data_IF_166712986147
#
_entry.id   IF_166712986147
#
_cell.length_a   1.000
_cell.length_b   1.000
_cell.length_c   1.000
_cell.angle_alpha   90.00
_cell.angle_beta   90.00
_cell.angle_gamma   90.00
#
_symmetry.space_group_name_H-M   'P 1'
#
loop_
_entity.id
_entity.type
_entity.pdbx_description
1 polymer ?
#
# COMPACT_ATOMS: atom_id res chain seq x y z
N UNK A 1 -34.59 55.38 19.94
CA UNK A 1 -33.44 54.25 20.14
C UNK A 1 -33.51 52.97 20.25
N UNK A 2 -34.88 52.63 19.55
CA UNK A 2 -35.04 51.39 19.14
C UNK A 2 -34.07 50.42 18.05
N UNK A 3 -33.74 51.23 17.29
CA UNK A 3 -32.87 51.33 16.06
C UNK A 3 -31.09 51.14 16.51
N UNK A 4 -30.95 52.42 17.54
CA UNK A 4 -29.33 52.24 17.36
C UNK A 4 -29.28 50.59 18.69
N UNK A 5 -29.85 49.95 19.33
CA UNK A 5 -30.11 48.99 19.81
C UNK A 5 -30.23 47.69 19.36
N UNK A 6 -31.06 47.64 17.72
CA UNK A 6 -31.03 46.48 16.96
C UNK A 6 -29.87 46.62 15.92
N UNK A 7 -29.58 47.87 15.52
CA UNK A 7 -28.12 46.87 14.48
C UNK A 7 -27.07 46.71 15.50
N UNK A 8 -26.22 46.89 16.69
CA UNK A 8 -25.55 46.09 17.12
C UNK A 8 -25.82 45.00 17.51
N UNK A 9 -27.15 44.32 17.71
CA UNK A 9 -27.37 43.06 17.89
C UNK A 9 -27.20 42.31 16.79
N UNK A 10 -28.01 42.93 15.67
CA UNK A 10 -28.21 42.00 13.87
C UNK A 10 -26.34 41.94 13.91
N UNK A 11 -25.42 42.96 13.98
CA UNK A 11 -23.75 42.83 13.35
C UNK A 11 -23.83 41.32 14.65
N UNK A 12 -23.58 41.69 15.78
CA UNK A 12 -23.69 40.58 16.94
C UNK A 12 -24.00 39.28 16.05
N UNK A 13 -25.19 38.72 15.62
CA UNK A 13 -25.69 37.91 15.71
C UNK A 13 -24.79 37.46 14.30
N UNK A 14 -24.02 38.39 13.25
CA UNK A 14 -23.90 37.90 11.57
C UNK A 14 -22.76 37.62 12.40
N UNK A 15 -21.54 38.29 13.28
CA UNK A 15 -20.72 37.82 13.70
C UNK A 15 -20.33 36.14 14.40
N UNK A 16 -21.41 36.02 15.14
CA UNK A 16 -21.66 34.77 15.40
C UNK A 16 -21.74 34.06 14.47
N UNK A 17 -22.25 34.03 13.46
CA UNK A 17 -22.58 32.93 12.34
C UNK A 17 -21.44 33.07 11.60
N UNK A 18 -20.81 34.23 11.33
CA UNK A 18 -19.26 33.95 10.31
C UNK A 18 -18.51 33.58 10.92
N UNK A 19 -18.33 33.35 12.94
CA UNK A 19 -17.44 33.30 13.63
C UNK A 19 -17.55 31.47 13.72
N UNK A 20 -19.06 30.90 13.88
CA UNK A 20 -19.41 29.46 13.77
C UNK A 20 -19.02 29.02 12.12
N UNK A 21 -19.26 29.36 11.27
CA UNK A 21 -18.78 29.13 9.59
C UNK A 21 -17.15 29.08 10.03
N UNK A 22 -16.15 29.83 10.58
CA UNK A 22 -14.94 30.47 10.61
C UNK A 22 -14.52 28.87 11.31
N UNK A 23 -15.18 28.50 12.48
CA UNK A 23 -14.78 27.35 13.55
C UNK A 23 -15.41 26.07 12.94
N UNK A 24 -16.03 26.00 12.16
CA UNK A 24 -16.65 24.35 11.30
C UNK A 24 -16.00 24.01 9.94
N UNK A 25 -15.35 25.33 9.45
CA UNK A 25 -14.00 25.38 8.44
C UNK A 25 -12.78 24.93 9.00
N UNK A 26 -12.74 25.07 10.14
CA UNK A 26 -11.04 25.25 10.51
C UNK A 26 -11.30 23.54 11.26
N UNK A 27 -12.65 23.30 12.10
CA UNK A 27 -12.31 22.05 12.35
C UNK A 27 -12.49 20.63 11.33
N UNK A 28 -13.10 21.17 10.17
CA UNK A 28 -12.82 20.04 8.84
C UNK A 28 -11.53 19.89 8.03
N UNK A 29 -10.75 21.11 8.28
CA UNK A 29 -9.08 21.23 7.77
C UNK A 29 -8.38 20.62 8.92
N UNK A 30 -8.98 20.45 10.12
CA UNK A 30 -7.95 19.75 11.34
C UNK A 30 -7.83 18.21 10.85
N UNK A 31 -9.35 18.13 10.87
CA UNK A 31 -9.83 16.51 10.42
C UNK A 31 -9.33 16.17 9.44
N UNK A 32 -9.39 16.60 8.25
CA UNK A 32 -9.11 16.33 7.14
C UNK A 32 -6.78 15.83 6.98
N UNK A 33 -6.58 17.12 7.76
CA UNK A 33 -4.90 17.03 7.92
C UNK A 33 -4.58 15.71 9.23
N UNK A 34 -5.39 15.59 10.03
CA UNK A 34 -5.09 14.23 10.83
C UNK A 34 -5.26 13.02 9.83
N UNK A 35 -6.70 12.82 9.79
CA UNK A 35 -6.26 11.91 8.38
C UNK A 35 -5.65 11.47 7.41
N UNK A 36 -4.87 12.68 6.57
CA UNK A 36 -3.66 12.54 5.80
C UNK A 36 -2.38 11.94 6.18
N UNK A 37 -2.04 12.70 7.51
CA UNK A 37 -1.24 12.24 8.76
C UNK A 37 -1.00 10.79 9.14
N UNK A 38 -2.77 10.16 9.61
CA UNK A 38 -2.64 9.32 9.85
C UNK A 38 -2.48 7.95 8.86
N UNK A 39 -3.37 8.18 7.30
CA UNK A 39 -3.15 7.17 6.58
C UNK A 39 -1.19 7.38 6.34
N UNK A 40 -0.74 8.53 5.71
CA UNK A 40 0.94 8.22 5.69
C UNK A 40 1.41 7.18 6.51
N UNK A 41 1.64 7.51 7.96
CA UNK A 41 1.84 6.38 8.79
C UNK A 41 1.81 4.90 8.61
N UNK A 42 0.37 4.62 8.49
CA UNK A 42 -0.30 3.16 8.11
C UNK A 42 0.30 2.71 7.15
N UNK A 43 0.72 3.28 6.13
CA UNK A 43 0.84 2.70 4.80
C UNK A 43 2.25 2.64 5.02
N UNK A 44 3.13 3.73 5.43
CA UNK A 44 4.70 3.32 6.14
C UNK A 44 4.79 2.47 6.63
N UNK A 45 4.11 2.43 7.64
CA UNK A 45 4.49 0.67 8.48
C UNK A 45 4.66 -0.70 7.11
N UNK A 46 2.96 -0.50 6.96
CA UNK A 46 2.64 -1.45 5.83
C UNK A 46 3.66 -2.07 5.01
N UNK A 47 4.25 -0.71 4.13
CA UNK A 47 4.74 -0.77 3.26
C UNK A 47 6.24 -1.36 4.17
N UNK A 48 6.99 -0.94 4.66
CA UNK A 48 8.22 -1.18 5.89
C UNK A 48 8.24 -2.86 5.96
N UNK A 49 6.77 -2.81 6.69
CA UNK A 49 7.18 -4.56 7.26
C UNK A 49 6.89 -5.60 5.96
N UNK A 50 6.14 -4.93 4.56
CA UNK A 50 6.12 -5.92 3.09
C UNK A 50 7.48 -5.82 2.75
N UNK A 51 8.18 -4.90 2.49
CA UNK A 51 9.47 -4.00 2.03
C UNK A 51 10.42 -5.73 3.01
N UNK A 52 10.66 -5.73 4.08
CA UNK A 52 11.33 -6.51 4.99
C UNK A 52 11.10 -7.87 4.90
N UNK A 53 9.67 -8.48 4.76
CA UNK A 53 10.03 -10.19 4.29
C UNK A 53 10.01 -10.10 3.16
N UNK A 54 9.59 -9.45 2.21
CA UNK A 54 9.57 -9.77 0.37
C UNK A 54 11.27 -9.49 0.41
N UNK A 55 12.00 -8.62 0.99
CA UNK A 55 13.83 -8.83 0.65
C UNK A 55 14.51 -9.64 1.98
N UNK A 56 13.63 -10.45 2.48
CA UNK A 56 14.57 -11.49 3.54
C UNK A 56 14.17 -12.57 2.30
N UNK A 57 13.06 -13.09 1.90
CA UNK A 57 12.35 -13.98 1.24
C UNK A 57 13.02 -13.78 -0.62
N UNK A 58 13.08 -12.65 -1.35
CA UNK A 58 14.25 -12.20 -2.37
C UNK A 58 15.68 -13.02 -2.37
N UNK A 59 16.38 -13.00 -1.21
CA UNK A 59 17.76 -13.13 -0.71
C UNK A 59 18.00 -14.43 -0.81
N UNK A 60 17.12 -15.35 0.03
CA UNK A 60 16.84 -16.54 0.21
C UNK A 60 16.70 -17.41 -1.85
N UNK A 61 15.71 -16.71 -2.13
CA UNK A 61 15.21 -17.46 -4.03
C UNK A 61 16.10 -17.33 -4.61
N UNK A 62 17.00 -15.68 -4.17
CA UNK A 62 18.25 -15.68 -5.23
C UNK A 62 19.40 -17.15 -4.63
N UNK A 63 19.97 -16.94 -3.59
CA UNK A 63 20.72 -18.42 -3.29
C UNK A 63 20.13 -19.28 -3.85
N UNK A 64 18.55 -19.98 -3.67
CA UNK A 64 17.96 -20.99 -4.34
C UNK A 64 18.31 -21.10 -5.62
N UNK A 65 18.38 -20.01 -6.38
CA UNK A 65 18.24 -19.96 -8.05
C UNK A 65 20.24 -19.98 -8.14
N UNK A 66 20.90 -19.38 -7.74
CA UNK A 66 22.36 -19.62 -7.78
C UNK A 66 23.04 -21.68 -7.42
N UNK A 67 22.09 -21.98 -6.81
CA UNK A 67 22.29 -23.68 -6.52
C UNK A 67 23.01 -23.52 -5.25
N UNK A 68 22.76 -22.30 -4.11
CA UNK A 68 23.72 -22.23 -3.11
C UNK A 68 22.66 -22.72 -2.08
N UNK A 69 21.71 -22.86 -2.36
CA UNK A 69 20.61 -23.39 -1.30
C UNK A 69 19.54 -24.47 -1.92
N UNK A 70 19.47 -25.50 -0.99
CA UNK A 70 18.32 -26.27 -1.78
C UNK A 70 17.32 -26.32 -1.47
N UNK A 71 16.68 -26.84 -2.54
CA UNK A 71 15.26 -26.73 -2.66
C UNK A 71 14.18 -26.45 -1.44
N UNK A 72 14.25 -27.37 -0.74
CA UNK A 72 13.57 -27.72 1.05
C UNK A 72 13.71 -26.96 2.23
N UNK A 73 14.69 -26.22 1.56
CA UNK A 73 15.49 -25.16 2.40
C UNK A 73 14.74 -23.50 2.33
N UNK A 74 13.71 -24.01 1.54
CA UNK A 74 12.92 -22.53 1.54
C UNK A 74 11.53 -22.37 1.46
N UNK A 75 11.11 -23.74 2.25
CA UNK A 75 9.64 -24.44 2.28
C UNK A 75 9.07 -23.29 3.03
N UNK A 76 9.99 -23.44 4.10
CA UNK A 76 8.94 -22.96 5.29
C UNK A 76 9.14 -21.18 5.33
N UNK A 77 9.74 -20.48 4.40
CA UNK A 77 9.98 -19.16 4.30
C UNK A 77 9.21 -18.55 3.30
N UNK A 78 8.68 -19.73 2.48
CA UNK A 78 7.67 -18.98 1.35
C UNK A 78 6.66 -19.06 2.48
N UNK A 79 6.31 -19.90 2.51
CA UNK A 79 4.78 -20.49 3.19
C UNK A 79 5.15 -19.10 4.42
N UNK A 80 5.30 -18.96 5.72
CA UNK A 80 5.66 -18.04 6.47
C UNK A 80 5.50 -16.04 5.60
N UNK A 81 5.94 -16.27 4.58
CA UNK A 81 5.57 -15.18 3.79
C UNK A 81 4.81 -14.88 2.91
N UNK A 82 4.17 -16.04 2.48
CA UNK A 82 2.89 -16.02 1.56
C UNK A 82 1.46 -15.55 2.42
N UNK A 83 2.25 -16.23 4.07
CA UNK A 83 0.70 -16.09 4.96
C UNK A 83 0.98 -14.43 5.75
N UNK A 84 1.91 -14.20 5.36
CA UNK A 84 1.99 -12.81 5.90
C UNK A 84 2.03 -11.40 5.10
N UNK A 85 2.15 -11.82 3.52
CA UNK A 85 1.74 -10.71 2.45
C UNK A 85 0.21 -11.36 2.63
N UNK A 86 -0.43 -12.17 2.55
CA UNK A 86 -1.79 -12.34 2.30
C UNK A 86 -2.85 -11.39 3.70
N UNK A 87 -1.73 -11.83 5.28
CA UNK A 87 -2.59 -10.81 5.83
C UNK A 87 -1.95 -9.27 5.87
N UNK A 88 -0.70 -8.75 5.50
CA UNK A 88 -0.74 -7.41 4.64
C UNK A 88 -1.67 -6.77 3.66
N UNK A 89 -2.18 -7.46 3.26
CA UNK A 89 -3.31 -7.64 2.04
C UNK A 89 -4.62 -6.74 2.35
N UNK A 90 -5.02 -7.98 3.43
CA UNK A 90 -6.12 -7.67 4.65
C UNK A 90 -5.88 -6.35 5.15
N UNK A 91 -4.79 -6.18 6.07
CA UNK A 91 -4.70 -4.86 6.56
C UNK A 91 -4.50 -3.73 5.44
N UNK A 92 -4.35 -4.08 4.68
CA UNK A 92 -4.50 -2.41 3.66
C UNK A 92 -5.34 -2.30 3.12
N UNK A 93 -6.68 -3.31 3.13
CA UNK A 93 -8.28 -3.53 2.59
C UNK A 93 -8.85 -2.55 3.38
N UNK A 94 -8.40 -2.47 4.94
CA UNK A 94 -8.94 -2.00 6.27
C UNK A 94 -8.73 -0.38 6.01
N UNK A 95 -7.25 -0.07 5.48
CA UNK A 95 -6.67 1.19 5.74
C UNK A 95 -7.82 2.00 5.27
N UNK A 96 -8.11 3.57 5.81
CA UNK A 96 -8.78 4.34 5.95
C UNK A 96 -8.65 5.69 5.19
N UNK A 97 -8.52 5.52 4.01
CA UNK A 97 -7.75 6.71 3.03
C UNK A 97 -8.26 8.05 2.85
N UNK A 98 -7.74 9.05 3.30
CA UNK A 98 -8.24 10.17 2.91
C UNK A 98 -9.13 9.98 0.59
N UNK A 99 -9.72 11.11 0.85
CA UNK A 99 -10.23 11.09 -0.47
C UNK A 99 -8.78 11.37 -2.13
N UNK A 100 -7.96 11.60 -1.34
CA UNK A 100 -6.54 11.37 -2.38
C UNK A 100 -6.20 10.24 -2.73
N UNK A 101 -6.28 9.46 -1.62
CA UNK A 101 -5.51 8.43 -1.05
C UNK A 101 -5.75 7.29 -1.22
N UNK A 102 -7.27 6.51 -1.74
CA UNK A 102 -8.55 5.86 -2.17
C UNK A 102 -7.04 4.95 -3.48
N UNK A 103 -6.67 5.52 -4.04
CA UNK A 103 -6.03 5.01 -5.21
C UNK A 103 -4.92 4.13 -4.80
N UNK A 104 -4.48 4.82 -4.10
CA UNK A 104 -2.64 4.34 -3.29
C UNK A 104 -3.20 3.45 -2.35
N UNK A 105 -4.21 3.35 -2.11
CA UNK A 105 -4.81 1.75 -1.12
C UNK A 105 -5.14 0.84 -1.99
N UNK A 106 -5.82 0.90 -2.92
CA UNK A 106 -6.19 -0.31 -3.99
C UNK A 106 -5.02 -0.40 -4.68
N UNK A 107 -3.97 -0.11 -5.23
CA UNK A 107 -2.95 -0.02 -5.64
C UNK A 107 -1.66 -0.83 -4.68
N UNK A 108 -1.48 -0.51 -3.44
CA UNK A 108 -0.76 -0.93 -2.41
C UNK A 108 -1.87 -2.76 -2.52
N UNK A 109 -2.51 -2.67 -2.24
CA UNK A 109 -3.70 -4.63 -2.27
C UNK A 109 -2.87 -5.01 -3.48
N UNK A 110 -3.07 -4.13 -4.47
CA UNK A 110 -3.35 -5.16 -5.91
C UNK A 110 -1.68 -5.59 -5.73
N UNK A 111 -0.67 -5.34 -5.57
CA UNK A 111 0.99 -5.37 -5.13
C UNK A 111 1.02 -6.22 -4.21
N UNK A 112 0.17 -6.53 -3.30
CA UNK A 112 0.40 -7.29 -2.21
C UNK A 112 -0.03 -8.65 -2.77
N UNK A 113 -0.98 -8.73 -3.37
CA UNK A 113 -1.92 -10.02 -4.08
C UNK A 113 -0.91 -10.42 -5.27
N UNK A 114 -0.39 -9.41 -6.08
CA UNK A 114 0.75 -9.46 -6.83
C UNK A 114 1.77 -10.56 -6.65
N UNK A 115 2.53 -9.97 -5.16
CA UNK A 115 3.42 -10.50 -4.24
C UNK A 115 2.64 -12.02 -4.20
N UNK A 116 1.49 -12.35 -3.26
CA UNK A 116 0.97 -13.83 -2.67
C UNK A 116 1.35 -14.56 -4.50
N UNK A 117 0.93 -14.15 -5.70
CA UNK A 117 0.91 -15.01 -6.54
C UNK A 117 2.33 -15.56 -7.35
N UNK A 118 3.11 -14.40 -6.83
CA UNK A 118 4.39 -14.62 -7.62
C UNK A 118 5.05 -15.84 -6.39
N UNK A 119 4.86 -15.58 -5.13
CA UNK A 119 5.46 -16.59 -4.42
C UNK A 119 4.44 -17.91 -4.43
N UNK A 120 3.75 -18.01 -4.80
CA UNK A 120 3.16 -19.70 -5.24
C UNK A 120 3.35 -19.93 -6.33
N UNK A 121 4.39 -19.29 -7.18
CA UNK A 121 4.92 -20.09 -8.44
C UNK A 121 5.65 -20.21 -8.44
N UNK A 122 7.03 -19.53 -7.08
CA UNK A 122 7.94 -20.07 -7.24
C UNK A 122 7.68 -21.22 -6.09
N UNK A 123 6.70 -21.64 -5.21
CA UNK A 123 6.41 -22.55 -4.42
C UNK A 123 6.49 -23.75 -4.84
N UNK A 124 5.79 -23.81 -6.32
CA UNK A 124 5.21 -24.29 -7.42
C UNK A 124 6.79 -25.07 -8.22
N UNK A 125 7.22 -24.19 -8.75
CA UNK A 125 8.53 -24.48 -9.01
C UNK A 125 9.78 -25.25 -7.98
N UNK A 126 9.21 -25.03 -6.87
CA UNK A 126 10.31 -25.68 -5.47
C UNK A 126 10.01 -26.43 -5.44
N UNK A 127 8.36 -27.12 -5.72
CA UNK A 127 8.07 -28.57 -5.67
C UNK A 127 8.35 -29.21 -6.73
N UNK A 128 8.32 -28.32 -7.60
CA UNK A 128 9.03 -29.65 -8.94
C UNK A 128 10.29 -29.98 -9.08
N UNK A 129 11.32 -28.72 -8.24
CA UNK A 129 12.76 -29.20 -8.35
C UNK A 129 13.13 -30.61 -7.25
N UNK A 130 11.78 -30.23 -5.74
CA UNK A 130 12.28 -31.03 -4.62
C UNK A 130 11.76 -33.04 -4.99
N UNK A 131 10.56 -32.76 -6.25
CA UNK A 131 9.78 -34.32 -6.63
C UNK A 131 10.64 -34.58 -7.71
N UNK A 132 11.32 -33.88 -8.37
CA UNK A 132 12.03 -34.10 -9.63
C UNK A 132 13.05 -35.27 -9.80
N UNK A 133 12.94 -36.60 -9.84
CA UNK A 133 14.78 -37.58 -9.80
C UNK A 133 14.69 -37.19 -11.04
N UNK A 134 16.05 -36.02 -11.15
CA UNK A 134 17.01 -35.81 -12.59
C UNK A 134 15.63 -35.98 -13.87
N UNK A 135 15.57 -35.11 -14.81
CA UNK A 135 15.60 -34.88 -16.10
C UNK A 135 14.08 -33.93 -16.62
N UNK A 136 13.17 -34.84 -15.58
CA UNK A 136 11.75 -34.47 -16.55
C UNK A 136 11.13 -33.05 -16.40
N UNK A 137 11.28 -31.88 -15.52
CA UNK A 137 10.86 -30.74 -15.48
C UNK A 137 11.52 -30.12 -14.76
N UNK A 138 12.69 -30.16 -14.64
CA UNK A 138 13.85 -28.70 -14.78
C UNK A 138 13.89 -27.66 -14.67
N UNK A 139 13.60 -27.29 -16.46
CA UNK A 139 13.92 -25.94 -17.03
C UNK A 139 11.99 -25.64 -16.42
N UNK A 140 11.10 -26.20 -16.49
CA UNK A 140 10.14 -25.50 -16.27
C UNK A 140 10.12 -25.09 -14.37
N UNK A 141 10.12 -25.82 -13.74
CA UNK A 141 10.95 -25.27 -12.22
C UNK A 141 11.96 -24.05 -12.17
N UNK A 142 12.70 -24.30 -12.84
CA UNK A 142 13.47 -23.11 -12.82
C UNK A 142 12.99 -21.94 -13.54
N UNK A 143 11.95 -22.01 -14.68
CA UNK A 143 11.52 -20.90 -15.15
C UNK A 143 9.91 -19.94 -14.18
N UNK A 144 9.12 -20.86 -13.79
CA UNK A 144 8.27 -20.20 -12.44
C UNK A 144 9.37 -20.16 -11.36
N UNK A 145 10.59 -20.39 -10.87
CA UNK A 145 11.22 -19.73 -9.65
C UNK A 145 11.72 -18.33 -10.50
N UNK A 146 12.33 -18.56 -11.62
CA UNK A 146 13.01 -16.97 -12.26
C UNK A 146 11.77 -16.40 -12.53
N UNK A 147 10.71 -16.52 -13.09
CA UNK A 147 9.16 -15.65 -13.01
C UNK A 147 8.97 -15.26 -11.75
N UNK A 148 8.44 -15.99 -10.37
CA UNK A 148 7.85 -15.65 -9.59
C UNK A 148 8.71 -14.84 -8.62
N UNK A 149 10.04 -14.68 -9.00
CA UNK A 149 11.30 -13.88 -8.26
C UNK A 149 11.28 -12.65 -8.62
N UNK A 150 11.55 -12.57 -10.20
CA UNK A 150 11.08 -10.85 -10.82
C UNK A 150 9.95 -10.47 -10.56
N UNK A 151 8.96 -11.06 -10.70
CA UNK A 151 7.77 -10.57 -9.86
C UNK A 151 7.46 -9.98 -8.79
N UNK A 152 7.99 -10.73 -7.66
CA UNK A 152 8.30 -10.14 -5.97
C UNK A 152 9.54 -9.11 -6.65
N UNK A 153 10.14 -8.77 -7.25
CA UNK A 153 10.98 -7.66 -7.30
C UNK A 153 9.82 -6.64 -7.55
N UNK A 154 9.53 -6.86 -8.51
CA UNK A 154 9.19 -5.51 -9.33
C UNK A 154 7.68 -5.30 -8.10
N UNK A 155 6.91 -6.14 -7.77
CA UNK A 155 5.44 -5.91 -6.47
C UNK A 155 6.38 -4.90 -5.62
N UNK A 156 7.59 -5.53 -4.97
CA UNK A 156 8.67 -4.35 -4.22
C UNK A 156 8.79 -2.93 -4.13
N UNK A 157 8.91 -3.00 -5.47
CA UNK A 157 9.33 -1.92 -6.17
C UNK A 157 8.20 -0.64 -6.30
N UNK A 158 7.33 -1.30 -6.36
CA UNK A 158 6.04 -0.73 -6.89
C UNK A 158 5.07 -0.37 -5.69
N UNK A 159 5.15 -1.32 -4.19
CA UNK A 159 5.16 -0.83 -3.45
C UNK A 159 5.65 0.20 -2.38
N UNK A 160 6.52 0.05 -2.82
CA UNK A 160 7.89 1.37 -2.10
C UNK A 160 7.38 2.93 -2.84
N UNK A 161 7.24 2.59 -4.40
CA UNK A 161 6.57 4.32 -4.86
C UNK A 161 5.45 4.35 -4.42
N UNK A 162 4.59 3.67 -4.39
CA UNK A 162 3.14 3.75 -3.49
C UNK A 162 3.28 4.72 -2.34
N UNK A 163 3.96 3.65 -1.17
CA UNK A 163 4.51 4.43 0.11
C UNK A 163 4.99 5.99 -0.14
N UNK A 164 5.83 5.87 -0.86
CA UNK A 164 6.14 7.64 -1.13
C UNK A 164 5.29 8.39 -1.85
N UNK A 165 4.39 7.70 -2.93
CA UNK A 165 3.37 8.57 -3.35
C UNK A 165 2.12 8.81 -1.86
N UNK A 166 2.31 8.44 -1.37
CA UNK A 166 1.35 8.03 -0.04
C UNK A 166 2.15 9.31 1.04
N UNK A 167 3.24 9.56 1.05
CA UNK A 167 3.84 10.43 2.04
C UNK A 167 3.88 11.48 1.39
N UNK A 168 3.34 11.91 0.24
CA UNK A 168 3.40 13.21 -0.70
C UNK A 168 2.07 13.88 -0.88
N UNK A 169 1.41 13.06 -0.20
CA UNK A 169 -0.03 13.65 -0.11
C UNK A 169 -0.36 14.92 1.11
N UNK A 170 -1.08 15.57 0.26
CA UNK A 170 -1.28 17.08 1.03
C UNK A 170 -2.82 16.94 1.53
N UNK A 171 -2.79 17.43 2.83
CA UNK A 171 -4.35 17.43 3.22
C UNK A 171 -5.07 18.80 2.90
N UNK A 172 -6.12 18.48 2.60
CA UNK A 172 -6.92 19.66 2.45
C UNK A 172 -7.25 19.42 0.56
N UNK A 173 -6.53 18.92 0.04
CA UNK A 173 -6.51 18.51 -1.73
C UNK A 173 -7.79 18.46 -1.88
N UNK A 174 -8.72 18.89 -2.37
CA UNK A 174 -10.16 18.80 -3.53
C UNK A 174 -9.36 18.39 -3.98
N UNK A 175 -9.27 17.68 -4.63
CA UNK A 175 -9.74 16.94 -6.55
C UNK A 175 -9.35 18.05 -7.23
N UNK A 176 -8.07 18.82 -7.45
CA UNK A 176 -7.58 19.82 -8.57
C UNK A 176 -7.39 18.43 -10.08
N UNK A 177 -7.90 17.53 -10.43
CA UNK A 177 -7.96 16.82 -11.83
C UNK A 177 -9.31 16.61 -12.02
N UNK A 178 -9.55 17.56 -12.75
CA UNK A 178 -10.63 17.88 -14.04
C UNK A 178 -10.69 18.36 -14.91
N UNK A 179 -9.72 18.83 -15.57
CA UNK A 179 -9.38 19.75 -16.37
C UNK A 179 -7.99 19.39 -17.33
N UNK A 180 -7.53 18.09 -17.74
CA UNK A 180 -6.67 17.91 -18.84
C UNK A 180 -7.33 16.45 -19.43
N UNK A 181 -8.15 16.66 -20.11
CA UNK A 181 -8.49 15.37 -21.36
C UNK A 181 -9.64 15.91 -22.63
N UNK A 182 -8.73 17.04 -23.42
CA UNK A 182 -9.47 17.26 -24.65
C UNK A 182 -7.84 17.46 -25.60
N UNK A 183 -7.23 16.53 -26.02
CA UNK A 183 -6.69 16.24 -27.20
C UNK A 183 -6.87 15.79 -27.81
#
# INVERSE_FOLDING_TARGET
MELLLVLPMLAFFILLALFGLVLRRAGRFVAQTRDAERFRRQVGDLAGRAESSLAELSARIDALRRGQLGADAVADDLNATLDAVARYADEARDLHPPTDGFQIRDEIVTELERSARAIEMIEHGRAIQASARRGGREIEAQTAIKRGYLNVLHAREAIAEHARAASALRPGGGSRRFQRRSA
#
